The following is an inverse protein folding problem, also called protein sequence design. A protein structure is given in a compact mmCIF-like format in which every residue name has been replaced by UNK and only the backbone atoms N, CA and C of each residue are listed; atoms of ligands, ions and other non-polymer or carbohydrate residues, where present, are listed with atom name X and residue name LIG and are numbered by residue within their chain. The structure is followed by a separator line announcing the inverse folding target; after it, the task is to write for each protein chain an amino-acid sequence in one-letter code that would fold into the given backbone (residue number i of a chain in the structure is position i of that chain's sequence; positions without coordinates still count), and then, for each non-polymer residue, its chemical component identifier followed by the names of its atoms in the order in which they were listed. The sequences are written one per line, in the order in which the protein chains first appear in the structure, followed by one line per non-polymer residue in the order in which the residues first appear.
data_IF_098255619248
#
_entry.id   IF_098255619248
#
_cell.length_a   1.000
_cell.length_b   1.000
_cell.length_c   1.000
_cell.angle_alpha   90.00
_cell.angle_beta   90.00
_cell.angle_gamma   90.00
#
_symmetry.space_group_name_H-M   'P 1'
#
loop_
_entity.id
_entity.type
_entity.pdbx_description
1 polymer ?
#
# COMPACT_ATOMS: atom_id res chain seq x y z
N UNK A 1 26.58 2.28 35.15
CA UNK A 1 27.00 1.93 34.10
C UNK A 1 26.59 0.96 33.52
N UNK A 2 25.24 0.60 32.89
CA UNK A 2 24.97 -0.85 32.70
C UNK A 2 24.74 -0.47 30.83
N UNK A 3 25.67 -1.50 30.14
CA UNK A 3 26.38 -1.60 28.90
C UNK A 3 24.92 -2.37 28.11
N UNK A 4 25.13 -1.26 26.94
CA UNK A 4 24.36 -1.22 25.86
C UNK A 4 24.89 -2.48 25.22
N UNK A 5 24.37 -3.85 25.50
CA UNK A 5 24.33 -5.01 24.56
C UNK A 5 24.09 -4.78 22.96
N UNK A 6 24.95 -4.64 22.27
CA UNK A 6 24.90 -4.58 20.89
C UNK A 6 23.56 -5.83 20.16
N UNK A 7 22.98 -5.77 19.93
CA UNK A 7 21.81 -6.37 19.24
C UNK A 7 22.27 -7.30 17.81
N UNK A 8 22.63 -8.47 17.89
CA UNK A 8 23.58 -9.08 16.73
C UNK A 8 22.33 -10.04 16.06
N UNK A 9 21.95 -9.17 15.00
CA UNK A 9 20.82 -9.68 13.75
C UNK A 9 21.11 -10.85 13.41
N UNK A 10 22.39 -11.41 13.64
CA UNK A 10 23.08 -12.40 12.48
C UNK A 10 23.01 -13.59 12.73
N UNK A 11 22.00 -13.89 14.10
CA UNK A 11 21.75 -15.56 14.70
C UNK A 11 20.63 -16.19 15.16
N UNK A 12 19.39 -15.57 14.41
CA UNK A 12 17.93 -15.85 14.82
C UNK A 12 17.53 -17.13 13.55
N UNK A 13 17.56 -18.03 14.20
CA UNK A 13 17.10 -19.08 13.07
C UNK A 13 15.38 -19.00 13.46
N UNK A 14 14.36 -18.85 12.28
CA UNK A 14 13.38 -18.17 12.43
C UNK A 14 12.21 -19.65 11.89
N UNK A 15 11.43 -20.37 12.36
CA UNK A 15 10.56 -21.50 11.28
C UNK A 15 9.33 -20.42 10.51
N UNK A 16 9.17 -21.14 9.29
CA UNK A 16 8.23 -20.69 8.81
C UNK A 16 6.77 -20.88 9.07
N UNK A 17 5.49 -20.28 9.47
CA UNK A 17 4.44 -20.53 9.86
C UNK A 17 3.57 -21.09 9.30
N UNK A 18 2.89 -22.36 9.46
CA UNK A 18 2.78 -22.88 9.09
C UNK A 18 1.03 -22.98 7.98
N UNK A 19 0.95 -23.82 6.87
CA UNK A 19 -0.63 -23.22 6.30
C UNK A 19 -1.68 -22.96 6.89
N UNK A 20 -2.25 -22.04 6.87
CA UNK A 20 -3.85 -22.15 7.44
C UNK A 20 -4.59 -23.51 7.23
N UNK A 21 -5.71 -24.15 7.95
CA UNK A 21 -6.08 -25.63 7.74
C UNK A 21 -7.21 -24.98 6.28
N UNK A 22 -7.77 -24.30 6.25
CA UNK A 22 -8.67 -23.61 5.55
C UNK A 22 -8.55 -22.61 3.54
N UNK A 23 -7.27 -23.19 3.09
CA UNK A 23 -6.67 -23.42 2.00
C UNK A 23 -5.43 -23.82 1.55
N UNK A 24 -5.12 -24.63 0.91
CA UNK A 24 -3.95 -25.60 0.20
C UNK A 24 -3.03 -24.34 -0.65
N UNK A 25 -1.72 -24.03 -0.29
CA UNK A 25 -1.06 -23.77 -0.69
C UNK A 25 -0.54 -23.94 -2.30
N UNK A 26 -1.13 -23.96 -3.26
CA UNK A 26 -1.12 -25.00 -4.36
C UNK A 26 0.50 -24.02 -4.54
N UNK A 27 1.82 -23.87 -4.22
CA UNK A 27 3.08 -23.68 -5.27
C UNK A 27 3.69 -24.01 -5.54
N UNK A 28 3.61 -25.08 -7.01
CA UNK A 28 4.76 -25.27 -7.84
C UNK A 28 4.75 -24.23 -8.39
N UNK A 29 5.49 -22.57 -8.87
CA UNK A 29 6.30 -22.17 -9.28
C UNK A 29 7.31 -22.38 -9.58
N UNK A 30 7.48 -22.99 -11.05
CA UNK A 30 8.77 -23.55 -11.37
C UNK A 30 9.85 -22.51 -12.13
N UNK A 31 9.57 -21.10 -12.10
CA UNK A 31 10.84 -20.30 -12.87
C UNK A 31 11.59 -19.50 -12.17
N UNK A 32 12.01 -19.96 -10.35
CA UNK A 32 12.75 -19.43 -10.03
C UNK A 32 13.90 -20.72 -9.63
N UNK A 33 15.17 -20.71 -9.79
CA UNK A 33 16.34 -21.69 -9.43
C UNK A 33 16.50 -21.05 -8.08
N UNK A 34 16.51 -20.85 -7.30
CA UNK A 34 17.12 -20.56 -6.15
C UNK A 34 17.92 -21.09 -5.29
N UNK A 35 19.48 -21.16 -4.97
CA UNK A 35 20.50 -21.83 -4.18
C UNK A 35 19.77 -21.69 -2.75
N UNK A 36 20.17 -22.93 -2.18
CA UNK A 36 19.21 -23.26 -0.82
C UNK A 36 19.88 -23.04 0.35
N UNK A 37 21.85 -22.97 -0.23
CA UNK A 37 22.52 -22.54 0.89
C UNK A 37 23.15 -20.90 0.94
N UNK A 38 22.53 -19.85 0.61
CA UNK A 38 22.31 -18.98 0.29
C UNK A 38 21.01 -18.05 0.90
N UNK A 39 20.00 -18.78 0.59
CA UNK A 39 18.68 -17.56 1.19
C UNK A 39 18.74 -18.48 2.49
N UNK A 40 19.09 -17.39 3.54
CA UNK A 40 18.66 -17.36 5.03
C UNK A 40 17.04 -16.54 5.09
N UNK A 41 15.45 -16.94 5.23
CA UNK A 41 14.34 -17.04 4.86
C UNK A 41 13.89 -15.93 6.02
N UNK A 42 13.92 -14.57 6.29
CA UNK A 42 13.41 -14.45 7.30
C UNK A 42 12.18 -12.89 7.13
N UNK A 43 10.69 -13.53 7.37
CA UNK A 43 9.86 -12.82 7.16
C UNK A 43 9.84 -11.67 8.60
N UNK A 44 8.97 -10.56 8.33
CA UNK A 44 9.01 -9.09 9.75
C UNK A 44 9.96 -9.94 10.59
N UNK A 45 10.50 -9.27 11.01
CA UNK A 45 11.42 -9.46 12.60
C UNK A 45 10.84 -8.79 13.77
N UNK A 46 9.54 -8.24 13.64
CA UNK A 46 8.32 -8.61 14.53
C UNK A 46 7.30 -9.00 13.75
N UNK A 47 6.63 -10.14 14.41
CA UNK A 47 5.56 -10.46 14.37
C UNK A 47 4.21 -9.42 13.75
N UNK A 48 3.36 -8.63 13.08
CA UNK A 48 2.46 -7.46 12.71
C UNK A 48 1.85 -7.51 13.73
N UNK A 49 1.95 -8.65 14.86
CA UNK A 49 1.27 -8.38 16.31
C UNK A 49 2.17 -7.26 16.99
N UNK A 50 3.05 -7.73 17.18
CA UNK A 50 4.47 -6.37 17.58
C UNK A 50 4.13 -5.19 17.20
N UNK A 51 4.14 -5.04 15.69
CA UNK A 51 4.07 -3.73 15.08
C UNK A 51 2.35 -3.16 15.66
N UNK A 52 1.96 -3.53 15.87
CA UNK A 52 0.28 -3.40 16.75
C UNK A 52 0.51 -2.50 17.96
N UNK A 53 1.70 -2.66 18.64
CA UNK A 53 1.97 -2.70 20.07
C UNK A 53 2.60 -1.44 19.80
N UNK A 54 3.64 -1.47 18.86
CA UNK A 54 4.22 -0.59 18.48
C UNK A 54 4.06 0.99 17.57
N UNK A 55 2.80 0.40 17.04
CA UNK A 55 1.86 1.27 16.16
C UNK A 55 0.91 2.38 17.22
N UNK A 56 0.35 1.18 17.96
CA UNK A 56 -0.50 1.99 19.06
C UNK A 56 0.33 2.88 19.67
N UNK A 57 1.82 2.58 20.45
CA UNK A 57 2.60 3.88 20.96
C UNK A 57 2.76 4.88 20.10
N UNK A 58 3.16 4.58 18.83
CA UNK A 58 3.42 5.81 17.97
C UNK A 58 1.92 6.46 17.25
N UNK A 59 0.94 6.03 17.45
CA UNK A 59 -0.18 6.55 17.36
C UNK A 59 -0.81 7.15 18.64
N UNK A 60 -0.50 6.52 19.88
CA UNK A 60 -0.53 6.42 21.08
C UNK A 60 0.13 8.30 21.25
N UNK A 61 1.39 8.58 20.80
CA UNK A 61 2.24 9.63 20.62
C UNK A 61 1.39 10.49 20.04
N UNK A 62 1.25 10.80 18.45
CA UNK A 62 0.75 11.35 17.57
C UNK A 62 -0.61 11.91 18.17
N UNK A 63 -1.26 10.49 18.73
CA UNK A 63 -2.86 11.04 19.10
C UNK A 63 -2.83 12.42 20.13
N UNK A 64 -1.69 12.07 21.22
CA UNK A 64 -1.35 13.28 22.37
C UNK A 64 -0.79 14.18 21.50
N UNK A 65 -0.25 14.39 20.72
CA UNK A 65 0.44 15.53 19.92
C UNK A 65 0.06 16.46 19.17
N UNK A 66 -0.84 15.29 18.43
CA UNK A 66 -1.18 16.25 16.64
C UNK A 66 -3.01 16.30 17.19
N UNK A 67 -3.52 15.54 17.62
CA UNK A 67 -5.37 15.48 18.03
C UNK A 67 -5.29 17.30 18.72
N UNK A 68 -4.42 17.18 19.45
CA UNK A 68 -4.57 18.80 19.78
C UNK A 68 -4.70 19.80 19.27
N UNK A 69 -3.69 19.34 18.28
CA UNK A 69 -3.04 20.48 17.14
C UNK A 69 -4.36 20.63 15.94
N UNK A 70 -4.89 19.16 15.71
CA UNK A 70 -6.61 19.12 14.44
C UNK A 70 -7.33 19.80 15.12
N UNK A 71 -7.59 19.31 17.12
CA UNK A 71 -8.63 19.82 17.31
C UNK A 71 -8.99 22.11 17.46
N UNK A 72 -7.91 22.08 17.35
CA UNK A 72 -7.40 23.43 17.54
C UNK A 72 -7.50 24.14 16.05
N UNK A 73 -7.60 23.37 14.97
CA UNK A 73 -7.27 24.02 13.41
C UNK A 73 -8.71 23.58 13.34
N UNK A 74 -9.84 23.12 13.30
CA UNK A 74 -10.80 22.52 13.06
C UNK A 74 -10.95 21.26 11.91
N UNK A 75 -9.96 20.65 11.97
CA UNK A 75 -9.17 19.84 10.95
C UNK A 75 -9.95 18.36 11.78
N UNK A 76 -10.15 17.65 12.79
CA UNK A 76 -10.77 16.64 13.29
C UNK A 76 -12.11 16.36 12.83
N UNK A 77 -12.60 17.67 12.60
CA UNK A 77 -14.55 17.42 12.21
C UNK A 77 -14.12 17.06 10.78
N UNK A 78 -14.02 17.37 10.18
CA UNK A 78 -13.43 16.69 8.51
C UNK A 78 -12.74 15.62 7.96
N UNK A 79 -11.91 15.36 8.69
CA UNK A 79 -11.18 14.34 8.29
C UNK A 79 -11.50 13.20 9.00
N UNK A 80 -11.38 13.87 10.35
CA UNK A 80 -12.10 12.57 11.47
C UNK A 80 -13.96 11.82 10.73
N UNK A 81 -14.53 12.91 11.00
CA UNK A 81 -15.61 12.27 10.53
C UNK A 81 -15.60 11.83 9.25
N UNK A 82 -15.08 12.11 8.17
CA UNK A 82 -14.77 11.77 6.68
C UNK A 82 -14.26 10.35 7.08
N UNK A 83 -13.28 9.86 7.59
CA UNK A 83 -12.66 8.88 7.76
C UNK A 83 -13.25 7.67 8.33
N UNK A 84 -14.06 8.13 9.85
CA UNK A 84 -14.68 7.23 10.66
C UNK A 84 -15.86 6.85 9.67
N UNK A 85 -16.64 7.49 9.15
CA UNK A 85 -17.62 6.90 8.29
C UNK A 85 -17.26 6.02 7.48
N UNK A 86 -16.19 5.95 6.54
CA UNK A 86 -15.79 4.56 5.74
C UNK A 86 -15.48 3.64 6.78
N UNK A 87 -14.74 4.04 7.82
CA UNK A 87 -14.13 2.80 9.10
C UNK A 87 -15.48 2.15 9.65
N UNK A 88 -16.67 2.71 9.98
CA UNK A 88 -17.67 2.06 10.26
C UNK A 88 -18.44 1.60 9.11
N UNK A 89 -18.43 2.13 8.04
CA UNK A 89 -18.78 0.99 6.92
C UNK A 89 -17.84 -0.22 6.61
N UNK A 90 -16.73 -0.41 7.07
CA UNK A 90 -15.87 -1.51 6.82
C UNK A 90 -16.16 -2.50 7.84
N UNK A 91 -16.69 -1.92 9.07
CA UNK A 91 -16.25 -2.95 10.29
C UNK A 91 -17.96 -3.47 10.31
N UNK A 92 -18.85 -2.94 10.20
CA UNK A 92 -20.02 -3.17 10.36
C UNK A 92 -21.34 -3.62 9.52
N UNK A 93 -21.06 -3.02 8.35
CA UNK A 93 -21.95 -2.88 7.34
C UNK A 93 -21.67 -4.39 5.88
N UNK A 94 -20.50 -4.58 6.42
CA UNK A 94 -20.25 -5.42 4.94
C UNK A 94 -20.75 -7.45 4.98
N UNK A 95 -20.94 -7.88 6.62
CA UNK A 95 -21.85 -8.59 6.52
C UNK A 95 -23.07 -8.68 6.31
N UNK A 96 -23.83 -7.79 6.47
CA UNK A 96 -25.36 -7.71 6.49
C UNK A 96 -25.09 -7.37 4.76
N UNK A 97 -24.23 -6.32 4.34
CA UNK A 97 -24.64 -6.24 2.84
C UNK A 97 -24.14 -7.37 2.12
N UNK A 98 -23.16 -8.57 2.25
CA UNK A 98 -23.22 -10.07 1.97
C UNK A 98 -23.84 -11.06 2.35
N UNK A 99 -24.72 -10.52 2.85
CA UNK A 99 -26.18 -11.61 3.52
C UNK A 99 -27.42 -11.20 2.14
N UNK A 100 -27.16 -9.73 1.87
CA UNK A 100 -28.22 -9.70 0.68
C UNK A 100 -27.72 -9.86 -0.65
N UNK A 101 -26.51 -10.15 -0.53
CA UNK A 101 -26.45 -10.60 -2.42
C UNK A 101 -27.23 -11.69 -2.83
N UNK A 102 -27.40 -11.72 -4.11
CA UNK A 102 -28.16 -12.23 -4.96
C UNK A 102 -27.66 -13.50 -4.96
N UNK A 103 -28.23 -14.53 -4.93
CA UNK A 103 -27.79 -16.17 -5.81
C UNK A 103 -27.51 -16.30 -6.88
N UNK A 104 -28.16 -15.43 -8.05
CA UNK A 104 -28.05 -15.36 -9.37
C UNK A 104 -26.33 -14.45 -9.43
N UNK A 105 -25.81 -15.04 -10.54
CA UNK A 105 -24.69 -14.50 -10.42
C UNK A 105 -23.47 -14.41 -11.80
N UNK A 106 -22.93 -13.19 -12.06
CA UNK A 106 -22.43 -13.17 -13.56
C UNK A 106 -21.68 -14.43 -13.37
N UNK A 107 -21.57 -15.03 -14.70
CA UNK A 107 -21.21 -16.58 -14.78
C UNK A 107 -19.82 -16.19 -15.71
N UNK A 108 -19.64 -15.39 -16.49
CA UNK A 108 -18.55 -15.06 -17.46
C UNK A 108 -17.63 -14.22 -16.21
N UNK A 109 -16.92 -14.65 -15.93
CA UNK A 109 -15.55 -13.86 -15.29
C UNK A 109 -14.91 -13.40 -15.58
N UNK A 110 -14.57 -13.53 -17.15
CA UNK A 110 -14.16 -12.51 -17.75
C UNK A 110 -14.44 -10.90 -18.13
N UNK A 111 -15.97 -11.36 -18.31
CA UNK A 111 -16.51 -10.13 -18.65
C UNK A 111 -17.10 -9.18 -16.97
N UNK A 112 -17.08 -10.09 -15.97
CA UNK A 112 -16.82 -9.57 -15.01
C UNK A 112 -15.55 -9.19 -14.41
N UNK A 113 -14.19 -9.16 -15.16
CA UNK A 113 -13.38 -8.69 -14.17
C UNK A 113 -12.89 -7.28 -15.32
N UNK A 114 -13.38 -7.71 -16.64
CA UNK A 114 -13.71 -6.24 -17.72
C UNK A 114 -14.74 -4.92 -16.63
N UNK A 115 -16.21 -5.50 -16.83
CA UNK A 115 -16.64 -4.65 -16.18
C UNK A 115 -16.25 -3.85 -15.00
N UNK A 116 -15.76 -4.45 -13.46
CA UNK A 116 -15.59 -4.23 -12.74
C UNK A 116 -14.67 -3.53 -13.08
N UNK A 117 -13.60 -3.33 -13.49
CA UNK A 117 -11.95 -2.33 -14.35
C UNK A 117 -12.71 -1.04 -14.64
N UNK A 118 -13.30 -1.11 -16.10
CA UNK A 118 -14.51 -0.22 -16.53
C UNK A 118 -15.07 0.58 -15.76
N UNK A 119 -15.84 -0.09 -14.59
CA UNK A 119 -16.62 0.42 -13.35
C UNK A 119 -15.93 1.57 -12.60
N UNK A 120 -14.54 0.61 -11.85
CA UNK A 120 -13.70 1.39 -11.41
C UNK A 120 -12.60 2.61 -11.67
N UNK A 121 -12.18 2.37 -13.21
CA UNK A 121 -11.88 3.67 -13.97
C UNK A 121 -12.35 5.05 -13.78
N UNK A 122 -14.36 4.38 -14.32
CA UNK A 122 -15.05 5.66 -14.42
C UNK A 122 -15.28 6.02 -12.62
N UNK A 123 -14.79 5.50 -11.30
CA UNK A 123 -14.63 5.95 -10.63
C UNK A 123 -13.83 7.12 -9.88
N UNK A 124 -12.32 7.14 -11.22
CA UNK A 124 -11.18 7.31 -11.34
C UNK A 124 -9.98 6.70 -10.21
N UNK A 125 -10.44 4.94 -10.02
CA UNK A 125 -9.18 4.53 -9.92
C UNK A 125 -8.76 3.89 -10.58
N UNK A 126 -6.86 3.77 -10.88
CA UNK A 126 -6.28 2.42 -11.41
C UNK A 126 -6.69 1.40 -10.69
N UNK A 127 -6.78 -0.01 -10.93
CA UNK A 127 -7.36 -1.48 -10.87
C UNK A 127 -6.39 -2.82 -11.36
N UNK A 128 -6.26 -3.46 -10.31
CA UNK A 128 -5.75 -4.95 -10.87
C UNK A 128 -5.99 -6.16 -9.62
N UNK A 129 -6.37 -7.16 -10.57
CA UNK A 129 -6.19 -8.50 -9.76
C UNK A 129 -5.32 -9.19 -9.17
N UNK A 130 -5.23 -9.77 -7.99
CA UNK A 130 -4.27 -10.62 -7.02
C UNK A 130 -4.61 -11.81 -6.78
N UNK A 131 -3.84 -12.59 -6.85
CA UNK A 131 -4.03 -13.56 -4.88
C UNK A 131 -3.35 -12.72 -4.18
N UNK A 132 -4.66 -12.86 -2.38
CA UNK A 132 -3.78 -12.24 -1.08
C UNK A 132 -2.92 -13.02 -0.68
N UNK A 133 -1.49 -12.79 -0.40
CA UNK A 133 -0.38 -12.91 0.07
C UNK A 133 -0.33 -12.38 1.34
N UNK A 134 -0.66 -13.43 2.21
CA UNK A 134 -0.95 -13.55 3.58
C UNK A 134 0.20 -13.01 4.34
N UNK A 135 0.94 -13.13 3.64
CA UNK A 135 2.36 -12.99 4.66
C UNK A 135 2.39 -11.43 4.84
N UNK A 136 1.33 -10.91 3.78
CA UNK A 136 1.39 -8.76 3.78
C UNK A 136 0.02 -8.77 4.80
N UNK A 137 -0.52 -9.62 5.69
CA UNK A 137 -1.77 -9.69 6.26
C UNK A 137 -1.33 -9.71 7.93
N UNK A 138 -1.94 -8.54 8.50
CA UNK A 138 -1.68 -9.10 10.19
C UNK A 138 -2.29 -10.23 10.62
N UNK A 139 -1.52 -10.84 11.39
CA UNK A 139 -1.68 -12.34 11.76
C UNK A 139 -3.09 -12.44 12.57
N UNK A 140 -3.03 -11.60 13.67
CA UNK A 140 -4.40 -11.11 14.32
C UNK A 140 -5.67 -11.23 13.98
N UNK A 141 -5.63 -10.47 12.23
CA UNK A 141 -6.59 -10.24 11.49
C UNK A 141 -7.21 -10.66 9.94
N UNK A 142 -6.32 -11.95 10.17
CA UNK A 142 -6.58 -12.72 9.06
C UNK A 142 -7.94 -13.17 8.51
N UNK A 143 -8.76 -13.30 9.54
CA UNK A 143 -10.22 -13.32 9.08
C UNK A 143 -11.20 -12.08 8.48
N UNK A 144 -10.45 -11.09 8.47
CA UNK A 144 -11.05 -9.87 7.50
C UNK A 144 -10.69 -9.66 6.29
N UNK A 145 -10.12 -11.33 5.78
CA UNK A 145 -9.85 -11.10 4.22
C UNK A 145 -10.00 -12.79 4.15
N UNK A 146 -11.55 -13.47 4.01
CA UNK A 146 -11.83 -14.44 3.89
C UNK A 146 -11.95 -15.22 2.53
N UNK A 147 -11.31 -13.68 1.36
CA UNK A 147 -11.31 -14.66 -0.06
C UNK A 147 -9.99 -14.26 -0.45
N UNK A 148 -9.37 -14.77 -1.40
CA UNK A 148 -8.05 -14.87 -1.90
C UNK A 148 -7.78 -14.51 -3.31
N UNK A 149 -9.14 -13.97 -3.76
CA UNK A 149 -8.82 -13.29 -5.34
C UNK A 149 -9.14 -11.43 -4.30
N UNK A 150 -8.28 -10.87 -5.03
CA UNK A 150 -7.99 -9.52 -4.31
C UNK A 150 -8.18 -8.31 -5.55
N UNK A 151 -8.84 -7.43 -5.69
CA UNK A 151 -8.94 -6.03 -6.47
C UNK A 151 -8.44 -4.75 -5.55
N UNK A 152 -7.24 -4.46 -6.19
CA UNK A 152 -6.34 -4.07 -5.73
C UNK A 152 -6.71 -2.40 -6.50
N UNK A 153 -7.03 -1.57 -5.77
CA UNK A 153 -7.38 -0.09 -6.47
C UNK A 153 -6.62 1.03 -5.87
N UNK A 154 -6.34 1.84 -7.01
CA UNK A 154 -5.30 3.11 -6.54
C UNK A 154 -5.81 4.17 -6.67
N UNK A 155 -5.79 5.48 -5.90
CA UNK A 155 -6.25 7.00 -6.26
C UNK A 155 -5.28 7.79 -6.28
N UNK A 156 -5.61 8.90 -7.38
CA UNK A 156 -4.61 9.11 -7.53
C UNK A 156 -4.95 10.90 -6.16
N UNK A 157 -3.71 11.02 -5.65
CA UNK A 157 -4.04 11.99 -4.76
C UNK A 157 -4.12 13.45 -5.34
N UNK A 158 -4.17 14.46 -5.11
CA UNK A 158 -4.11 16.18 -5.27
C UNK A 158 -2.88 16.28 -5.51
N UNK A 159 -2.32 16.76 -6.89
CA UNK A 159 -1.00 17.08 -6.91
C UNK A 159 -0.59 18.15 -6.60
N UNK A 160 -1.84 19.06 -6.98
CA UNK A 160 -1.47 20.68 -6.54
C UNK A 160 -0.97 20.43 -5.29
N UNK A 161 -1.68 19.95 -4.16
CA UNK A 161 -1.84 19.50 -3.12
C UNK A 161 -0.11 19.26 -2.39
N UNK A 162 -0.01 18.38 -2.94
CA UNK A 162 1.53 17.80 -3.28
C UNK A 162 2.43 18.10 -3.42
N UNK A 163 2.44 19.07 -4.58
CA UNK A 163 3.42 20.24 -5.26
C UNK A 163 3.40 21.72 -4.11
N UNK A 164 2.50 21.80 -3.11
CA UNK A 164 2.51 22.54 -1.78
C UNK A 164 3.37 21.66 -1.09
N UNK A 165 3.98 20.68 -0.37
CA UNK A 165 4.33 20.06 0.61
C UNK A 165 5.96 20.39 0.63
N UNK A 166 6.31 20.87 2.00
CA UNK A 166 5.31 20.76 3.25
C UNK A 166 4.79 21.79 3.49
N UNK A 167 3.73 21.94 4.19
CA UNK A 167 2.27 22.71 4.03
C UNK A 167 1.61 22.68 5.81
N UNK A 168 2.75 22.54 6.53
CA UNK A 168 1.98 22.59 7.89
C UNK A 168 0.75 23.67 8.17
N UNK A 169 0.15 22.99 9.18
CA UNK A 169 -1.36 23.95 9.09
C UNK A 169 -2.42 24.26 7.97
N UNK A 170 -2.08 23.82 6.50
CA UNK A 170 -3.32 23.53 5.92
C UNK A 170 -3.75 22.43 5.21
N UNK A 171 -4.46 22.36 4.00
CA UNK A 171 -4.85 20.75 4.19
C UNK A 171 -4.20 19.67 4.12
N UNK A 172 -4.70 18.79 5.08
CA UNK A 172 -3.67 17.43 5.06
C UNK A 172 -3.74 16.22 3.93
N UNK A 173 -2.85 16.48 2.94
CA UNK A 173 -3.04 16.18 1.44
C UNK A 173 -2.93 14.71 1.21
N UNK A 174 -2.65 13.92 2.24
CA UNK A 174 -3.01 12.61 2.54
C UNK A 174 -4.07 12.12 2.69
N UNK A 175 -4.78 12.62 3.99
CA UNK A 175 -6.22 12.55 4.47
C UNK A 175 -7.29 13.17 3.63
N UNK A 176 -6.95 13.89 2.18
CA UNK A 176 -8.15 14.46 1.29
C UNK A 176 -8.24 13.35 0.30
N UNK A 177 -7.44 12.45 0.22
CA UNK A 177 -7.61 11.18 -0.80
C UNK A 177 -8.05 10.21 0.30
N UNK A 178 -7.39 9.77 1.79
CA UNK A 178 -8.17 8.80 2.30
C UNK A 178 -9.61 8.89 2.38
N UNK A 179 -10.27 10.22 2.90
CA UNK A 179 -11.69 10.80 2.72
C UNK A 179 -12.41 10.19 1.53
N UNK A 180 -11.28 10.81 0.67
CA UNK A 180 -12.26 10.63 -0.97
C UNK A 180 -12.69 9.31 -1.33
N UNK A 181 -11.23 8.71 -1.51
CA UNK A 181 -11.29 6.96 -1.56
C UNK A 181 -11.91 6.11 -0.71
N UNK A 182 -11.62 5.80 0.75
CA UNK A 182 -12.53 5.66 1.62
C UNK A 182 -14.04 5.63 1.36
N UNK A 183 -14.32 6.59 1.10
CA UNK A 183 -16.20 6.77 0.09
C UNK A 183 -16.61 5.81 -0.71
N UNK A 184 -15.40 6.25 -2.03
CA UNK A 184 -15.97 6.01 -3.33
C UNK A 184 -15.37 4.64 -3.54
N UNK A 185 -14.95 3.81 -2.65
CA UNK A 185 -14.29 2.43 -2.93
C UNK A 185 -15.85 1.62 -2.26
N UNK A 186 -16.74 1.67 -1.78
CA UNK A 186 -18.32 1.07 -1.28
C UNK A 186 -18.64 0.89 -2.59
N UNK A 187 -19.01 2.42 -3.75
CA UNK A 187 -19.28 2.05 -4.54
C UNK A 187 -18.94 1.10 -5.62
N UNK A 188 -17.80 0.69 -5.92
CA UNK A 188 -17.42 -0.71 -6.80
C UNK A 188 -17.27 -1.95 -5.92
N UNK A 189 -17.58 -1.72 -4.67
CA UNK A 189 -17.89 -3.00 -3.61
C UNK A 189 -19.79 -3.76 -3.82
N UNK A 190 -20.09 -2.17 -3.83
CA UNK A 190 -21.93 -2.54 -3.96
C UNK A 190 -21.50 -3.08 -5.91
N UNK A 191 -21.28 -2.48 -6.61
CA UNK A 191 -21.46 -3.00 -8.02
C UNK A 191 -20.84 -4.23 -8.14
N UNK A 192 -19.79 -5.04 -7.44
CA UNK A 192 -19.74 -6.31 -7.69
C UNK A 192 -20.58 -7.25 -7.00
N UNK A 193 -21.29 -6.75 -5.67
CA UNK A 193 -22.44 -7.11 -4.45
C UNK A 193 -23.65 -7.31 -5.96
N UNK A 194 -23.89 -6.16 -6.74
CA UNK A 194 -25.19 -6.40 -8.04
C UNK A 194 -24.78 -7.13 -8.93
N UNK A 195 -23.73 -7.54 -8.98
CA UNK A 195 -23.02 -9.30 -10.11
C UNK A 195 -23.21 -10.23 -9.20
N UNK A 196 -23.76 -9.78 -8.21
CA UNK A 196 -24.21 -11.95 -7.26
C UNK A 196 -22.71 -12.28 -6.34
N UNK A 197 -21.78 -11.28 -6.45
CA UNK A 197 -20.80 -11.66 -5.72
C UNK A 197 -20.37 -11.06 -4.13
N UNK A 198 -19.97 -11.73 -3.24
CA UNK A 198 -20.00 -11.32 -1.86
C UNK A 198 -18.48 -10.61 -2.16
N UNK A 199 -18.10 -9.60 -0.97
CA UNK A 199 -17.00 -8.90 -0.85
C UNK A 199 -16.31 -8.19 0.39
N UNK A 200 -15.16 -8.15 0.26
CA UNK A 200 -15.22 -7.73 1.75
C UNK A 200 -14.05 -6.22 1.25
N UNK A 201 -13.90 -5.03 1.58
CA UNK A 201 -13.71 -4.07 1.75
C UNK A 201 -12.66 -3.64 2.80
N UNK A 202 -11.30 -3.23 2.42
CA UNK A 202 -10.29 -2.16 3.16
C UNK A 202 -10.36 -0.99 2.60
N UNK A 203 -10.09 -0.15 3.47
CA UNK A 203 -9.94 1.40 2.69
C UNK A 203 -8.62 1.84 3.10
N UNK A 204 -8.18 2.60 2.73
CA UNK A 204 -6.48 2.79 2.89
C UNK A 204 -6.00 3.06 4.01
N UNK A 205 -6.72 3.56 4.90
CA UNK A 205 -6.38 4.00 6.28
C UNK A 205 -6.42 2.65 7.35
N UNK A 206 -6.42 1.88 6.86
CA UNK A 206 -6.93 0.16 7.76
C UNK A 206 -6.61 -0.20 8.54
N UNK A 207 -4.83 -0.35 8.19
CA UNK A 207 -3.21 -0.87 8.71
C UNK A 207 -3.41 -1.92 8.62
N UNK A 208 -4.57 -3.01 8.57
CA UNK A 208 -4.03 -4.13 8.50
C UNK A 208 -3.44 -5.54 7.30
N UNK A 209 -3.20 -4.25 5.80
CA UNK A 209 -3.03 -5.08 4.67
C UNK A 209 -1.80 -4.27 4.50
N UNK A 210 -0.31 -4.46 3.69
CA UNK A 210 0.60 -3.86 3.09
C UNK A 210 -0.09 -3.80 1.80
N UNK A 211 -0.59 -2.67 0.77
CA UNK A 211 -0.83 -2.49 -0.21
C UNK A 211 0.14 -2.67 -1.25
N UNK A 212 1.36 -2.21 -1.13
CA UNK A 212 2.70 -2.18 -1.82
C UNK A 212 2.79 -3.22 -2.47
N UNK A 213 3.29 -4.68 -1.90
CA UNK A 213 3.13 -5.69 -2.25
C UNK A 213 2.19 -6.31 -3.23
N UNK A 214 1.11 -6.23 -3.09
CA UNK A 214 -0.50 -6.52 -3.41
C UNK A 214 -0.97 -5.66 -5.24
N UNK A 215 -0.22 -4.35 -4.80
CA UNK A 215 -0.29 -3.82 -6.04
C UNK A 215 0.81 -3.78 -7.42
N UNK A 216 2.02 -4.15 -6.80
CA UNK A 216 3.03 -4.73 -7.54
C UNK A 216 2.53 -6.08 -8.44
N UNK A 217 2.48 -7.18 -7.49
CA UNK A 217 1.37 -8.15 -7.75
C UNK A 217 0.19 -7.92 -8.52
N UNK A 218 -0.59 -7.60 -9.11
CA UNK A 218 -1.51 -6.97 -9.35
C UNK A 218 -1.40 -6.01 -10.88
N UNK A 219 -0.13 -6.09 -11.22
CA UNK A 219 0.60 -5.33 -12.39
C UNK A 219 0.70 -3.97 -12.44
N UNK A 220 0.16 -2.93 -11.37
CA UNK A 220 -0.28 -1.74 -11.26
C UNK A 220 1.00 -0.73 -11.14
N UNK A 221 2.13 -1.67 -10.69
CA UNK A 221 3.43 -0.32 -11.15
C UNK A 221 4.68 -1.14 -10.39
N UNK A 222 5.94 -0.70 -10.07
CA UNK A 222 6.72 -1.13 -9.56
C UNK A 222 7.86 -0.49 -8.38
N UNK A 223 7.92 -0.96 -7.33
CA UNK A 223 8.49 -0.52 -6.45
C UNK A 223 9.54 0.68 -6.21
N UNK A 224 8.96 2.18 -5.94
CA UNK A 224 10.29 3.32 -6.48
C UNK A 224 11.14 2.98 -4.49
N UNK A 225 12.18 3.67 -5.02
CA UNK A 225 13.32 4.07 -4.15
C UNK A 225 12.75 4.82 -2.61
N UNK A 226 12.04 5.31 -2.73
CA UNK A 226 10.82 6.04 -1.57
C UNK A 226 10.22 4.84 -0.93
N UNK A 227 9.92 3.44 -1.18
CA UNK A 227 9.24 3.08 -0.71
C UNK A 227 7.98 2.77 -0.93
N UNK A 228 7.33 3.38 -1.71
CA UNK A 228 5.64 3.07 -2.44
C UNK A 228 6.42 3.24 -4.05
N UNK A 229 4.94 2.23 -4.41
CA UNK A 229 4.88 1.87 -5.64
C UNK A 229 4.83 3.20 -6.44
N UNK A 230 5.53 2.88 -7.93
CA UNK A 230 5.12 3.74 -9.21
C UNK A 230 4.61 3.59 -10.20
N UNK A 231 3.14 3.84 -10.40
CA UNK A 231 2.58 3.64 -11.70
C UNK A 231 2.93 4.89 -12.49
N UNK A 232 2.40 4.17 -13.81
CA UNK A 232 2.73 4.61 -15.38
C UNK A 232 1.97 6.35 -14.96
N UNK A 233 0.68 6.23 -14.59
CA UNK A 233 -0.63 6.86 -14.44
C UNK A 233 -0.22 7.96 -13.61
N UNK A 234 0.14 7.66 -12.49
CA UNK A 234 0.36 8.35 -11.02
C UNK A 234 1.61 9.14 -10.50
N UNK A 235 2.59 8.40 -11.26
CA UNK A 235 3.87 7.99 -10.49
C UNK A 235 3.76 7.53 -9.01
N UNK A 236 4.20 7.84 -8.17
CA UNK A 236 3.74 7.70 -6.37
C UNK A 236 3.23 8.26 -6.18
N UNK A 237 1.79 9.60 -6.35
CA UNK A 237 0.79 10.01 -5.88
C UNK A 237 -0.13 9.09 -5.74
N UNK A 238 -0.43 8.09 -5.18
CA UNK A 238 -1.47 7.54 -4.66
C UNK A 238 -1.53 6.91 -3.51
N UNK A 239 -3.09 6.41 -3.16
CA UNK A 239 -3.49 5.52 -1.97
C UNK A 239 -4.19 3.99 -2.42
N UNK A 240 -4.13 3.48 -1.39
CA UNK A 240 -4.72 2.03 -2.03
C UNK A 240 -5.61 1.49 -1.14
N UNK A 241 -6.58 1.31 -1.76
CA UNK A 241 -7.69 0.15 -0.75
C UNK A 241 -7.35 -0.80 -1.68
N UNK A 242 -8.47 -1.80 -1.25
CA UNK A 242 -8.53 -3.66 -1.40
C UNK A 242 -9.36 -3.69 -1.18
N UNK A 243 -10.41 -4.68 -2.05
CA UNK A 243 -11.53 -5.38 -1.72
C UNK A 243 -11.13 -7.07 -1.98
N UNK A 244 -11.59 -7.93 -1.32
CA UNK A 244 -11.53 -9.47 -1.55
C UNK A 244 -12.86 -9.98 -1.82
N UNK A 245 -12.68 -10.79 -2.91
CA UNK A 245 -14.03 -11.06 -3.31
C UNK A 245 -13.91 -12.60 -3.79
N UNK A 246 -15.12 -12.79 -3.20
CA UNK A 246 -16.08 -14.38 -3.65
C UNK A 246 -16.09 -14.54 -4.74
N UNK A 247 -14.88 -14.81 -5.92
CA UNK A 247 -14.68 -15.59 -6.76
C UNK A 247 -13.56 -15.63 -7.38
N UNK A 248 -13.29 -16.50 -8.27
CA UNK A 248 -11.87 -17.10 -8.85
C UNK A 248 -11.64 -16.57 -10.24
N UNK A 249 -11.39 -14.85 -10.15
CA UNK A 249 -11.34 -14.34 -11.49
C UNK A 249 -9.47 -14.33 -11.35
N UNK A 250 -9.61 -14.08 -12.72
CA UNK A 250 -8.01 -14.75 -13.29
C UNK A 250 -7.26 -13.37 -12.86
N UNK A 251 -6.06 -13.33 -12.67
CA UNK A 251 -5.32 -12.74 -11.96
C UNK A 251 -4.58 -11.74 -13.06
N UNK A 252 -3.86 -10.53 -13.02
CA UNK A 252 -3.08 -9.97 -13.54
C UNK A 252 -1.88 -10.08 -13.31
N UNK A 253 -0.59 -9.60 -14.20
CA UNK A 253 0.73 -9.81 -13.95
C UNK A 253 1.03 -9.22 -13.49
N UNK A 254 2.24 -8.98 -12.38
CA UNK A 254 3.65 -7.61 -12.55
C UNK A 254 4.02 -7.31 -14.01
N UNK A 255 4.32 -6.01 -13.42
CA UNK A 255 4.64 -5.11 -14.66
C UNK A 255 6.76 -4.85 -14.82
N UNK A 256 7.10 -4.87 -15.65
CA UNK A 256 8.01 -4.51 -15.38
C UNK A 256 8.28 -2.49 -16.27
N UNK A 257 8.14 -1.77 -15.65
CA UNK A 257 8.53 -0.43 -15.70
C UNK A 257 10.39 0.47 -15.52
N UNK A 258 11.04 -0.97 -15.57
CA UNK A 258 12.59 -0.31 -15.56
C UNK A 258 12.84 0.67 -14.09
N UNK A 259 11.79 0.57 -13.43
CA UNK A 259 11.95 1.35 -11.98
C UNK A 259 12.98 1.09 -11.54
N UNK A 260 13.98 -0.17 -10.96
CA UNK A 260 14.95 -0.35 -9.68
C UNK A 260 15.81 0.75 -10.48
N UNK A 261 16.25 0.24 -11.96
CA UNK A 261 17.64 0.48 -12.80
C UNK A 261 17.24 2.00 -12.59
N UNK A 262 15.90 3.02 -13.04
CA UNK A 262 15.78 4.31 -12.74
C UNK A 262 15.67 5.07 -11.54
N UNK A 263 15.73 4.19 -10.64
CA UNK A 263 15.46 4.81 -8.86
C UNK A 263 17.18 4.55 -8.94
N UNK A 264 17.79 4.18 -9.17
CA UNK A 264 19.42 3.56 -9.26
C UNK A 264 19.77 4.89 -9.53
N UNK A 265 19.87 4.97 -10.38
CA UNK A 265 20.47 6.42 -11.36
C UNK A 265 19.98 7.94 -10.56
N UNK A 266 18.47 7.74 -10.45
CA UNK A 266 18.19 9.20 -9.92
C UNK A 266 18.28 9.39 -8.42
N UNK A 267 18.08 8.72 -7.63
CA UNK A 267 18.45 9.15 -6.03
C UNK A 267 18.25 10.44 -5.36
N UNK A 268 17.20 10.80 -6.07
CA UNK A 268 16.51 12.44 -6.02
C UNK A 268 15.79 12.33 -4.12
N UNK A 269 15.03 11.20 -4.21
CA UNK A 269 14.18 11.56 -2.96
C UNK A 269 15.22 11.28 -1.81
N UNK A 270 16.25 10.11 -1.90
CA UNK A 270 16.82 9.96 -0.94
C UNK A 270 17.39 10.97 -0.67
N UNK A 271 18.57 11.94 -1.57
CA UNK A 271 18.89 13.10 -1.22
C UNK A 271 18.00 14.26 -0.49
N UNK A 272 17.06 14.28 -0.97
CA UNK A 272 15.85 15.59 -0.75
C UNK A 272 15.27 15.30 0.56
N UNK A 273 15.19 13.34 1.12
CA UNK A 273 14.81 13.11 2.48
C UNK A 273 15.12 14.01 4.08
N UNK A 274 14.27 14.87 4.80
CA UNK A 274 15.02 15.82 5.68
C UNK A 274 15.40 14.66 6.69
N UNK A 275 14.43 13.66 6.81
CA UNK A 275 15.19 12.39 8.09
C UNK A 275 16.35 11.61 7.11
N UNK A 276 16.77 11.77 6.44
CA UNK A 276 17.62 10.47 5.58
C UNK A 276 16.91 9.15 5.79
N UNK A 277 15.58 9.18 5.82
CA UNK A 277 15.00 7.96 6.02
C UNK A 277 15.12 6.62 5.21
N UNK A 278 15.51 7.15 4.10
CA UNK A 278 15.58 5.89 2.70
C UNK A 278 17.13 5.75 2.70
N UNK A 279 17.18 4.30 2.81
CA UNK A 279 18.58 4.03 2.89
C UNK A 279 19.09 4.17 1.10
N UNK A 280 20.30 4.07 1.48
CA UNK A 280 21.08 4.99 0.02
C UNK A 280 20.96 3.34 -1.26
N UNK A 281 21.79 2.36 -0.06
CA UNK A 281 21.45 1.15 -1.04
C UNK A 281 20.87 0.26 -0.63
N UNK A 282 20.48 -0.76 -1.76
CA UNK A 282 19.63 -2.03 -1.45
C UNK A 282 20.04 -2.44 -0.48
N UNK A 283 19.12 -3.34 0.46
CA UNK A 283 19.45 -4.27 1.10
C UNK A 283 18.03 -5.38 1.47
N UNK A 284 18.71 -6.68 1.31
CA UNK A 284 17.50 -7.67 1.22
C UNK A 284 16.64 -7.43 2.42
N UNK A 285 15.89 -7.15 2.48
CA UNK A 285 14.21 -6.56 3.45
C UNK A 285 13.17 -7.45 3.79
N UNK A 286 12.96 -8.36 4.38
CA UNK A 286 11.58 -9.08 4.56
C UNK A 286 11.65 -9.93 2.93
N UNK A 287 12.27 -10.23 2.42
CA UNK A 287 12.16 -11.32 1.42
C UNK A 287 12.64 -10.38 -0.15
N UNK A 288 12.66 -9.23 0.04
CA UNK A 288 12.50 -8.56 -1.06
C UNK A 288 13.89 -7.52 -1.05
N UNK A 289 14.61 -7.14 -2.49
CA UNK A 289 16.25 -6.25 -2.32
C UNK A 289 15.52 -5.27 -2.96
N UNK A 290 15.30 -4.60 -1.50
CA UNK A 290 14.95 -2.77 -1.74
C UNK A 290 15.67 -1.75 -1.20
N UNK A 291 15.04 -0.79 -0.83
CA UNK A 291 15.98 0.25 -0.27
C UNK A 291 14.74 0.40 0.74
N UNK A 292 15.63 -0.04 1.87
CA UNK A 292 14.48 0.03 3.13
C UNK A 292 14.26 1.72 3.91
N UNK A 293 13.08 1.28 4.29
CA UNK A 293 13.13 2.86 4.78
C UNK A 293 13.15 2.95 6.69
N UNK A 294 13.68 3.99 6.96
CA UNK A 294 13.69 3.80 8.49
C UNK A 294 12.68 4.30 8.99
N UNK A 295 11.71 4.10 9.20
CA UNK A 295 10.48 4.59 9.61
C UNK A 295 10.76 5.53 10.82
N UNK A 296 11.39 5.28 11.81
CA UNK A 296 12.04 6.05 13.28
C UNK A 296 12.25 7.59 12.91
N UNK A 297 13.31 7.64 11.77
CA UNK A 297 13.60 8.77 10.95
C UNK A 297 12.97 9.40 10.24
N UNK A 298 12.05 8.81 9.75
CA UNK A 298 10.90 9.26 8.54
C UNK A 298 9.63 9.74 9.41
N UNK A 299 9.12 9.34 10.72
CA UNK A 299 8.12 9.54 11.26
C UNK A 299 8.38 11.08 12.31
N UNK A 300 9.40 11.59 12.82
CA UNK A 300 9.49 12.75 13.52
C UNK A 300 8.81 13.74 12.15
N UNK A 301 9.87 13.77 10.93
CA UNK A 301 9.13 14.81 9.63
C UNK A 301 7.62 14.98 9.51
N UNK A 302 7.67 13.68 9.71
CA UNK A 302 5.74 13.22 8.76
C UNK A 302 5.17 13.53 9.31
N UNK A 303 5.21 13.75 11.23
CA UNK A 303 4.00 14.06 12.36
C UNK A 303 4.49 15.52 11.92
N UNK A 304 5.82 16.26 12.15
CA UNK A 304 5.92 17.42 12.16
C UNK A 304 5.65 18.63 11.26
N UNK A 305 5.85 17.84 10.33
CA UNK A 305 4.95 18.69 8.18
C UNK A 305 3.77 18.40 8.33
N UNK A 306 2.51 17.24 9.31
CA UNK A 306 1.07 17.04 9.46
C UNK A 306 1.15 16.43 7.66
N UNK A 307 1.74 15.89 7.60
CA UNK A 307 1.73 14.75 6.34
C UNK A 307 3.37 15.16 5.54
N UNK A 308 4.61 14.89 5.75
CA UNK A 308 5.37 14.89 4.97
C UNK A 308 5.36 14.05 3.92
N UNK A 309 5.59 14.77 2.57
CA UNK A 309 5.74 13.82 1.43
C UNK A 309 6.56 14.39 0.46
N UNK A 310 7.52 14.92 0.63
CA UNK A 310 8.38 15.54 -0.31
C UNK A 310 9.51 14.39 -1.01
N UNK A 311 9.86 13.46 -0.49
CA UNK A 311 9.91 12.06 -1.02
C UNK A 311 9.09 11.99 -2.85
N UNK A 312 8.09 12.30 -2.24
CA UNK A 312 6.63 11.87 -3.57
C UNK A 312 7.10 13.13 -4.51
N UNK A 313 6.98 14.65 -3.81
CA UNK A 313 7.16 15.41 -4.75
C UNK A 313 8.52 15.82 -5.29
N UNK A 314 9.28 15.51 -5.52
CA UNK A 314 10.46 15.49 -5.75
C UNK A 314 11.10 14.42 -6.70
N UNK A 315 9.85 13.36 -6.69
CA UNK A 315 10.02 12.02 -7.70
C UNK A 315 9.90 12.75 -9.28
N UNK A 316 11.11 12.56 -10.17
CA UNK A 316 11.00 12.86 -11.78
C UNK A 316 9.29 12.57 -12.40
N UNK A 317 9.43 11.43 -12.01
CA UNK A 317 8.08 10.85 -12.29
C UNK A 317 6.78 11.18 -11.64
N UNK A 318 6.90 12.31 -10.63
CA UNK A 318 5.54 12.91 -10.46
C UNK A 318 5.36 14.32 -10.95
N UNK A 319 6.62 15.05 -11.44
CA UNK A 319 6.68 15.89 -11.71
C UNK A 319 6.15 16.14 -13.99
N UNK A 320 7.02 15.09 -13.93
CA UNK A 320 7.21 15.07 -16.06
C UNK A 320 6.16 13.94 -16.27
N UNK A 321 5.57 12.80 -15.47
CA UNK A 321 4.81 11.94 -15.76
C UNK A 321 6.24 10.29 -16.22
N UNK A 322 5.58 9.22 -15.96
CA UNK A 322 6.24 8.32 -16.57
C UNK A 322 6.78 8.22 -17.89
N UNK A 323 5.88 8.32 -18.69
CA UNK A 323 6.47 8.78 -19.80
C UNK A 323 7.93 9.34 -20.32
N UNK A 324 7.46 10.40 -20.42
CA UNK A 324 9.09 11.34 -20.45
C UNK A 324 10.03 11.17 -19.78
N UNK A 325 10.38 10.67 -18.62
CA UNK A 325 10.87 10.49 -17.57
C UNK A 325 11.70 9.74 -18.47
N UNK A 326 10.91 7.96 -18.36
CA UNK A 326 11.92 6.34 -19.29
C UNK A 326 11.89 6.96 -20.87
N UNK A 327 11.77 7.82 -21.49
CA UNK A 327 11.92 7.98 -22.97
C UNK A 327 13.36 9.12 -22.54
N UNK A 328 13.55 9.65 -21.72
CA UNK A 328 14.86 10.36 -21.82
C UNK A 328 15.77 9.59 -21.06
N UNK A 329 15.50 8.83 -20.00
CA UNK A 329 15.99 7.94 -19.25
C UNK A 329 16.71 6.58 -20.33
N UNK A 330 16.13 6.09 -21.27
CA UNK A 330 16.45 5.16 -21.97
C UNK A 330 17.09 5.46 -23.11
N UNK A 331 16.80 6.51 -23.60
CA UNK A 331 17.65 7.49 -24.79
C UNK A 331 19.17 7.58 -24.21
N UNK A 332 19.40 8.42 -23.30
CA UNK A 332 20.71 8.42 -22.89
C UNK A 332 21.14 8.65 -21.05
N UNK A 333 20.14 8.08 -20.47
CA UNK A 333 20.24 8.16 -18.74
C UNK A 333 20.01 9.16 -18.17
N UNK A 334 19.14 9.77 -19.12
CA UNK A 334 19.16 11.60 -18.40
C UNK A 334 18.23 11.46 -17.57
N UNK A 335 18.09 11.95 -16.14
CA UNK A 335 17.15 12.11 -15.20
C UNK A 335 16.36 13.80 -15.71
N UNK A 336 15.41 13.66 -15.84
CA UNK A 336 14.42 15.08 -16.08
C UNK A 336 14.91 16.21 -14.59
N UNK A 337 14.79 17.35 -14.89
CA UNK A 337 15.22 17.87 -13.20
C UNK A 337 14.08 18.62 -12.85
#
# INVERSE_FOLDING_TARGET
MMGLTRYNVKKQKVEPRPPNPGKEITDKLSFVKLDPINIDLYSEINPLDELIVEMADKFALATLTEIPKWYKRNKLIKYGWGVSKSLLKMNFLQDFQNRLVSKKREEDLDRLKKDIKEYSAGLGYICGFTKIDRRFIAKARDEKFPYNTALVLGMEMDKGLLDEVPQPGKKLFDFEIYVKSGQEIYKVARFIRSKGYRCWVRVPFDGWVKYPPHAINAGLGELGAQGVVITKEFGPRQRWGMISIDADIEMDSPVDLKMAAYCDACRKCIKACPGRAISEDRVWWRGVYKRKINDTKCWPYFTKYEGCGICLKVCPINRHGYAECMAAFEKNGTILR
#
